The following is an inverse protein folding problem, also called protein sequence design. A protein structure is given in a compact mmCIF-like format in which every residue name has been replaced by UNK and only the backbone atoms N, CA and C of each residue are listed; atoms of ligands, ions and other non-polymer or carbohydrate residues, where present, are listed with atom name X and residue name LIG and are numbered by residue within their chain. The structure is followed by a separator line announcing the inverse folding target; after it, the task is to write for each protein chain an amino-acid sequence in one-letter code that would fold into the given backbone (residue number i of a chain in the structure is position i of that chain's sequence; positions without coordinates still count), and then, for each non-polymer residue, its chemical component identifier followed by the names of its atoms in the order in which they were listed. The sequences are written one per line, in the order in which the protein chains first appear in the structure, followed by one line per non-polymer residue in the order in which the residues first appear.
data_IF_228607441576
#
_entry.id   IF_228607441576
#
_cell.length_a   1.000
_cell.length_b   1.000
_cell.length_c   1.000
_cell.angle_alpha   90.00
_cell.angle_beta   90.00
_cell.angle_gamma   90.00
#
_symmetry.space_group_name_H-M   'P 1'
#
loop_
_entity.id
_entity.type
_entity.pdbx_description
1 polymer ?
#
# COMPACT_ATOMS: atom_id res chain seq x y z
N UNK A 1 6.74 -14.34 -21.90
CA UNK A 1 7.91 -12.69 -22.39
C UNK A 1 8.46 -12.82 -21.12
N UNK A 2 9.75 -12.96 -20.64
CA UNK A 2 10.64 -12.97 -19.67
C UNK A 2 11.24 -11.60 -19.43
N UNK A 3 9.99 -10.42 -18.89
CA UNK A 3 10.91 -9.47 -18.91
C UNK A 3 11.86 -8.98 -17.73
N UNK A 4 13.07 -9.16 -17.54
CA UNK A 4 14.67 -8.90 -16.66
C UNK A 4 14.04 -8.01 -16.15
N UNK A 5 13.73 -8.06 -14.61
CA UNK A 5 13.81 -7.35 -13.97
C UNK A 5 14.95 -6.31 -13.42
N UNK A 6 15.29 -5.01 -14.24
CA UNK A 6 16.01 -4.43 -13.62
C UNK A 6 16.19 -3.86 -12.42
N UNK A 7 16.29 -3.83 -11.39
CA UNK A 7 16.13 -3.31 -9.94
C UNK A 7 16.67 -1.36 -10.33
N UNK A 8 16.43 -0.39 -10.02
CA UNK A 8 17.13 0.90 -10.71
C UNK A 8 18.10 0.63 -9.33
N UNK A 9 18.89 1.19 -9.86
CA UNK A 9 20.33 1.67 -9.16
C UNK A 9 20.12 2.86 -8.09
N UNK A 10 18.87 3.63 -8.09
CA UNK A 10 18.88 4.63 -6.82
C UNK A 10 17.66 3.58 -5.85
N UNK A 11 17.46 2.57 -5.75
CA UNK A 11 16.58 1.91 -4.55
C UNK A 11 17.36 1.55 -3.79
N UNK A 12 17.36 2.35 -2.43
CA UNK A 12 18.05 1.97 -1.18
C UNK A 12 17.29 1.37 0.39
N UNK A 13 16.24 1.21 -0.15
CA UNK A 13 15.64 0.71 1.45
C UNK A 13 14.81 -0.93 0.88
N UNK A 14 14.52 -2.12 1.49
CA UNK A 14 14.08 -2.87 1.32
C UNK A 14 13.43 -3.55 2.60
N UNK A 15 12.35 -3.68 2.88
CA UNK A 15 11.47 -4.33 3.58
C UNK A 15 10.57 -5.34 3.33
N UNK A 16 10.70 -6.49 4.22
CA UNK A 16 9.78 -8.04 4.32
C UNK A 16 8.48 -6.96 4.79
N UNK A 17 7.09 -7.56 4.46
CA UNK A 17 6.15 -8.00 5.11
C UNK A 17 6.28 -9.05 6.39
N UNK A 18 5.39 -8.93 7.23
CA UNK A 18 5.41 -9.94 8.51
C UNK A 18 5.26 -11.00 8.02
N UNK A 19 4.54 -11.55 7.09
CA UNK A 19 4.11 -12.80 6.17
C UNK A 19 4.71 -13.23 5.11
N UNK A 20 6.00 -12.87 4.50
CA UNK A 20 6.98 -13.30 4.14
C UNK A 20 6.60 -13.21 2.39
N UNK A 21 5.61 -13.18 2.14
CA UNK A 21 5.30 -13.46 0.82
C UNK A 21 5.49 -12.04 -0.43
N UNK A 22 5.14 -10.52 0.33
CA UNK A 22 5.36 -9.45 -0.37
C UNK A 22 6.44 -8.47 0.30
N UNK A 23 7.43 -7.83 -0.06
CA UNK A 23 8.36 -7.18 0.09
C UNK A 23 8.45 -5.80 -0.64
N UNK A 24 8.39 -4.52 0.17
CA UNK A 24 8.88 -3.19 -0.75
C UNK A 24 10.19 -3.11 -0.89
N UNK A 25 10.29 -3.16 -1.99
CA UNK A 25 11.92 -1.64 -2.89
C UNK A 25 11.16 -0.20 -2.79
N UNK A 26 12.16 0.81 -1.90
CA UNK A 26 11.85 1.85 -1.66
C UNK A 26 12.99 2.65 -1.91
N UNK A 27 13.28 4.10 -2.54
CA UNK A 27 14.09 4.53 -2.73
C UNK A 27 13.95 6.09 -1.95
N UNK A 28 14.29 5.62 -0.63
CA UNK A 28 14.45 6.98 0.11
C UNK A 28 15.09 8.05 0.08
N UNK A 29 14.61 9.38 0.11
CA UNK A 29 14.95 10.37 -0.18
C UNK A 29 14.46 11.27 -1.21
N UNK A 30 15.52 11.84 -2.24
CA UNK A 30 14.69 12.91 -3.01
C UNK A 30 13.46 12.19 -4.24
N UNK A 31 13.95 11.23 -4.58
CA UNK A 31 13.30 10.73 -6.19
C UNK A 31 11.77 10.25 -5.36
N UNK A 32 11.75 9.53 -4.05
CA UNK A 32 11.22 8.98 -3.41
C UNK A 32 10.11 7.93 -4.11
N UNK A 33 10.64 6.78 -4.90
CA UNK A 33 9.94 5.29 -5.91
C UNK A 33 9.66 4.35 -4.82
N UNK A 34 8.32 4.14 -5.05
CA UNK A 34 8.18 2.99 -3.66
C UNK A 34 7.61 1.91 -4.87
N UNK A 35 8.20 0.54 -5.20
CA UNK A 35 7.74 -0.68 -5.41
C UNK A 35 7.32 -1.58 -4.98
N UNK A 36 6.32 -2.32 -5.34
CA UNK A 36 5.43 -3.16 -4.67
C UNK A 36 5.68 -4.83 -5.41
N UNK A 37 5.96 -5.69 -4.36
CA UNK A 37 6.81 -7.09 -4.92
C UNK A 37 6.21 -8.23 -4.11
N UNK A 38 6.28 -9.09 -5.06
CA UNK A 38 5.94 -10.43 -4.63
C UNK A 38 6.83 -11.84 -5.01
N UNK A 39 7.47 -12.18 -4.10
CA UNK A 39 7.90 -13.53 -4.31
C UNK A 39 6.89 -14.51 -5.11
N UNK A 40 7.33 -14.97 -6.36
CA UNK A 40 6.69 -15.86 -7.10
C UNK A 40 6.36 -17.67 -6.23
N UNK A 41 5.19 -18.50 -6.01
CA UNK A 41 5.17 -19.56 -5.39
C UNK A 41 5.33 -20.54 -6.46
N UNK A 42 5.48 -20.18 -7.72
CA UNK A 42 4.80 -21.23 -8.92
C UNK A 42 6.33 -21.33 -9.55
N UNK A 43 7.61 -21.04 -8.65
CA UNK A 43 8.71 -21.85 -8.56
C UNK A 43 9.31 -22.43 -7.85
N UNK A 44 8.51 -23.77 -7.28
CA UNK A 44 9.51 -24.59 -6.26
C UNK A 44 10.23 -25.33 -7.12
N UNK A 45 11.32 -24.80 -7.05
CA UNK A 45 12.62 -25.01 -6.88
C UNK A 45 12.95 -26.56 -6.12
N UNK A 46 12.95 -27.73 -6.40
CA UNK A 46 12.08 -28.73 -5.54
C UNK A 46 13.58 -28.72 -4.51
N UNK A 47 13.67 -28.89 -3.57
CA UNK A 47 14.54 -28.87 -2.30
C UNK A 47 15.12 -29.89 -2.45
N UNK A 48 16.04 -30.38 -3.51
CA UNK A 48 16.85 -31.36 -3.95
C UNK A 48 17.84 -31.40 -3.71
N UNK A 49 18.87 -30.17 -4.07
CA UNK A 49 20.27 -29.17 -4.72
C UNK A 49 20.98 -28.66 -3.62
N UNK A 50 20.45 -28.67 -2.23
CA UNK A 50 20.98 -28.05 -1.13
C UNK A 50 22.32 -28.50 -0.60
N UNK A 51 22.45 -30.05 -0.70
CA UNK A 51 23.66 -30.58 -0.67
C UNK A 51 24.83 -30.42 -1.95
N UNK A 52 24.36 -30.28 -3.12
CA UNK A 52 24.86 -30.22 -4.13
C UNK A 52 25.88 -28.24 -4.45
N UNK A 53 25.16 -27.56 -3.65
CA UNK A 53 25.50 -26.17 -3.59
C UNK A 53 26.42 -25.86 -2.63
N UNK A 54 26.68 -26.74 -1.45
CA UNK A 54 27.51 -26.61 -0.12
C UNK A 54 28.99 -27.21 -0.70
N UNK A 55 28.96 -27.73 -2.31
CA UNK A 55 29.92 -28.62 -2.52
C UNK A 55 30.86 -27.83 -3.76
N UNK A 56 29.89 -26.91 -4.05
CA UNK A 56 29.80 -26.12 -5.37
C UNK A 56 30.48 -24.76 -5.00
N UNK A 57 30.35 -24.22 -3.37
CA UNK A 57 30.51 -22.88 -2.56
C UNK A 57 31.97 -22.80 -2.44
N UNK A 58 32.61 -23.77 -2.29
CA UNK A 58 34.30 -23.57 -2.41
C UNK A 58 35.03 -23.28 -3.67
N UNK A 59 34.38 -23.48 -4.71
CA UNK A 59 35.23 -23.47 -6.06
C UNK A 59 34.51 -21.90 -6.95
N UNK A 60 33.54 -21.08 -6.48
CA UNK A 60 32.72 -20.29 -7.16
C UNK A 60 33.01 -18.52 -6.43
N UNK A 61 33.69 -18.87 -5.55
CA UNK A 61 33.79 -17.68 -5.16
C UNK A 61 34.45 -16.42 -5.88
N UNK A 62 34.61 -16.18 -7.94
CA UNK A 62 35.30 -14.98 -8.14
C UNK A 62 33.69 -15.45 -9.54
N UNK A 63 33.02 -16.53 -10.07
CA UNK A 63 32.01 -15.95 -11.15
C UNK A 63 30.57 -15.76 -10.30
N UNK A 64 30.48 -15.40 -8.55
CA UNK A 64 29.39 -15.42 -8.13
C UNK A 64 28.62 -14.01 -8.51
N UNK A 65 28.90 -13.03 -8.61
CA UNK A 65 28.18 -11.82 -8.65
C UNK A 65 26.87 -11.91 -9.69
N UNK A 66 27.73 -12.13 -10.91
CA UNK A 66 26.24 -11.80 -12.01
C UNK A 66 25.25 -12.72 -12.39
N UNK A 67 26.31 -14.31 -12.01
CA UNK A 67 25.00 -15.38 -12.02
C UNK A 67 24.04 -15.16 -10.39
N UNK A 68 24.43 -14.58 -9.91
CA UNK A 68 23.13 -14.91 -8.22
C UNK A 68 22.44 -13.83 -8.74
N UNK A 69 22.87 -12.79 -9.30
CA UNK A 69 21.77 -11.50 -10.16
C UNK A 69 20.96 -12.29 -11.20
N UNK A 70 21.64 -13.22 -11.84
CA UNK A 70 20.51 -13.96 -13.03
C UNK A 70 19.48 -15.00 -12.06
N UNK A 71 19.97 -15.41 -11.22
CA UNK A 71 18.87 -16.71 -10.99
C UNK A 71 18.09 -15.89 -9.99
N UNK A 72 17.89 -14.57 -9.33
CA UNK A 72 17.36 -13.71 -8.39
C UNK A 72 15.91 -13.17 -9.49
N UNK A 73 16.63 -12.90 -10.74
CA UNK A 73 15.39 -11.69 -11.47
C UNK A 73 14.74 -12.93 -12.25
N UNK A 74 14.00 -14.30 -11.66
CA UNK A 74 13.15 -15.00 -12.03
C UNK A 74 12.10 -15.17 -10.89
N UNK A 75 12.30 -14.88 -9.57
CA UNK A 75 11.30 -15.52 -8.45
C UNK A 75 10.63 -13.70 -8.00
N UNK A 76 11.10 -12.71 -8.60
CA UNK A 76 10.68 -11.55 -8.05
C UNK A 76 9.74 -11.06 -9.11
N UNK A 77 8.23 -10.67 -8.64
CA UNK A 77 7.41 -9.89 -9.73
C UNK A 77 6.90 -8.29 -8.77
N UNK A 78 6.76 -7.56 -9.89
CA UNK A 78 6.36 -6.71 -9.76
C UNK A 78 4.60 -6.17 -9.60
N UNK A 79 4.22 -6.34 -8.23
CA UNK A 79 2.92 -5.45 -8.55
C UNK A 79 2.31 -4.52 -8.71
N UNK A 80 3.36 -3.36 -8.53
CA UNK A 80 2.96 -1.73 -8.59
C UNK A 80 4.18 -0.89 -8.37
N UNK A 81 4.14 0.36 -9.25
CA UNK A 81 4.97 1.26 -8.98
C UNK A 81 4.46 2.51 -8.30
N UNK A 82 4.73 3.09 -7.72
CA UNK A 82 4.41 4.93 -7.41
C UNK A 82 5.55 5.23 -6.73
N UNK A 83 5.37 6.96 -6.73
CA UNK A 83 6.11 7.52 -6.16
C UNK A 83 5.43 8.44 -4.88
N UNK A 84 6.19 8.66 -4.29
CA UNK A 84 6.05 9.17 -2.76
C UNK A 84 7.41 10.23 -2.82
N UNK A 85 7.06 10.80 -3.21
CA UNK A 85 8.25 12.15 -2.96
C UNK A 85 8.49 12.92 -1.86
N UNK A 86 9.83 12.64 -1.34
CA UNK A 86 10.45 12.80 0.23
C UNK A 86 10.22 11.91 1.04
N UNK A 87 9.79 10.64 0.66
CA UNK A 87 9.50 9.34 1.71
C UNK A 87 10.93 9.30 2.60
N UNK A 88 10.75 9.15 3.94
CA UNK A 88 11.71 8.68 4.42
C UNK A 88 11.57 7.78 5.59
N UNK A 89 10.11 7.16 5.86
CA UNK A 89 10.46 5.95 6.16
C UNK A 89 8.63 5.01 5.73
N UNK A 90 9.08 3.66 5.78
CA UNK A 90 8.50 2.98 5.18
C UNK A 90 7.73 1.74 6.52
N UNK A 91 6.62 1.43 6.72
CA UNK A 91 6.29 0.80 7.98
C UNK A 91 5.32 -0.59 7.07
N UNK A 92 5.15 -1.29 7.75
CA UNK A 92 4.39 -2.61 7.21
C UNK A 92 3.26 -2.85 8.65
N UNK A 93 2.26 -2.88 8.79
CA UNK A 93 1.22 -3.26 10.01
C UNK A 93 1.75 -4.53 10.05
N UNK A 94 0.96 -5.02 11.38
CA UNK A 94 1.54 -6.44 11.80
C UNK A 94 0.67 -7.47 11.47
N UNK A 95 -0.66 -7.02 10.60
CA UNK A 95 -1.07 -7.65 9.49
C UNK A 95 -0.87 -7.84 7.59
N UNK A 96 0.00 -7.26 7.52
CA UNK A 96 0.84 -7.34 6.00
C UNK A 96 -0.05 -7.15 4.94
N UNK A 97 -1.19 -6.76 5.47
CA UNK A 97 -2.39 -6.18 4.27
C UNK A 97 -1.72 -5.07 4.35
N UNK A 98 -1.46 -4.10 4.49
CA UNK A 98 -1.67 -2.48 4.71
C UNK A 98 0.34 -2.30 4.96
N UNK A 99 0.87 -1.37 3.99
CA UNK A 99 1.93 -0.07 4.42
C UNK A 99 1.67 1.38 4.49
N UNK A 100 2.52 1.52 4.94
CA UNK A 100 2.96 3.04 5.48
C UNK A 100 3.76 3.46 4.90
N UNK A 101 3.88 4.51 4.00
CA UNK A 101 4.87 5.51 3.78
C UNK A 101 4.95 6.69 4.21
N UNK A 102 5.86 7.30 4.62
CA UNK A 102 5.51 8.74 5.48
C UNK A 102 7.01 9.05 5.08
N UNK A 103 6.34 10.70 5.09
CA UNK A 103 7.56 11.96 5.25
C UNK A 103 7.30 12.27 6.63
N UNK A 104 8.66 12.16 7.59
CA UNK A 104 8.28 12.53 9.12
C UNK A 104 9.57 13.81 9.03
N UNK A 105 9.28 14.13 9.61
CA UNK A 105 10.53 15.32 10.11
C UNK A 105 11.45 14.94 11.16
N UNK A 106 12.51 14.60 11.20
CA UNK A 106 13.78 14.08 11.93
C UNK A 106 13.53 14.97 13.37
N UNK A 107 13.38 14.09 14.42
CA UNK A 107 13.77 15.19 15.79
C UNK A 107 14.56 15.61 16.21
N UNK A 108 16.01 15.68 15.41
CA UNK A 108 17.05 16.15 15.53
C UNK A 108 17.12 17.67 14.14
N UNK A 109 17.09 18.93 14.99
CA UNK A 109 16.81 19.53 13.91
C UNK A 109 18.31 19.61 13.13
N UNK A 110 17.72 19.26 12.03
CA UNK A 110 18.86 19.39 10.36
C UNK A 110 18.32 19.94 9.38
N UNK A 111 19.41 20.54 8.47
CA UNK A 111 19.40 20.80 7.12
C UNK A 111 18.20 20.29 6.37
N UNK A 112 17.97 19.29 6.87
CA UNK A 112 16.81 18.14 6.03
C UNK A 112 15.54 19.02 6.69
N UNK A 113 15.04 19.06 7.69
CA UNK A 113 14.02 19.51 8.56
C UNK A 113 13.39 20.31 7.93
N UNK A 114 13.51 21.57 7.30
CA UNK A 114 13.39 22.54 6.46
C UNK A 114 12.94 22.44 5.28
N UNK A 115 13.45 21.07 4.44
CA UNK A 115 13.44 21.00 3.18
C UNK A 115 11.74 19.84 2.94
N UNK A 116 11.31 19.25 4.33
CA UNK A 116 10.83 18.22 4.50
C UNK A 116 9.06 19.32 4.78
N UNK A 117 9.23 20.47 5.51
CA UNK A 117 7.84 20.96 6.07
C UNK A 117 6.99 20.96 5.57
N UNK A 118 6.70 21.20 3.97
CA UNK A 118 5.64 21.59 3.29
C UNK A 118 4.79 19.87 2.12
N UNK A 119 5.95 18.55 2.73
CA UNK A 119 5.52 17.73 2.24
C UNK A 119 5.09 16.23 3.34
N UNK A 120 5.47 16.54 4.10
CA UNK A 120 4.98 15.95 5.76
C UNK A 120 3.84 15.37 5.99
N UNK A 121 3.67 14.36 6.01
CA UNK A 121 2.11 13.50 6.24
C UNK A 121 2.57 11.60 5.80
N UNK A 122 1.52 11.13 5.50
CA UNK A 122 1.66 9.37 5.22
C UNK A 122 0.64 9.25 3.98
N UNK A 123 1.30 8.28 3.51
CA UNK A 123 0.59 7.48 2.25
C UNK A 123 0.20 5.90 2.99
N UNK A 124 -1.23 5.63 3.12
CA UNK A 124 -1.73 4.31 3.18
C UNK A 124 -1.77 3.56 2.16
N UNK A 125 -0.93 2.08 2.07
CA UNK A 125 -1.40 1.28 0.55
C UNK A 125 -1.57 0.17 1.18
N UNK A 126 -1.99 -0.44 0.05
CA UNK A 126 -2.66 -2.16 0.32
C UNK A 126 -1.30 -2.93 0.10
N UNK A 127 -0.93 -3.75 0.57
CA UNK A 127 0.03 -4.78 0.18
C UNK A 127 0.26 -5.22 -1.49
N UNK A 128 -0.76 -4.81 -2.28
CA UNK A 128 -0.94 -4.80 -3.84
C UNK A 128 -0.27 -3.53 -4.62
N UNK A 129 -0.52 -2.45 -3.95
CA UNK A 129 -0.24 -1.22 -3.80
C UNK A 129 -1.13 -0.37 -4.36
N UNK A 130 -2.23 -0.80 -3.88
CA UNK A 130 -3.54 0.00 -4.28
C UNK A 130 -3.13 1.13 -3.12
N UNK A 131 -2.96 2.86 -3.44
CA UNK A 131 -3.24 3.70 -2.25
C UNK A 131 -4.87 3.54 -1.94
N UNK A 132 -4.56 3.84 -0.50
CA UNK A 132 -6.16 4.31 0.06
C UNK A 132 -6.51 5.20 0.80
N UNK A 133 -5.28 5.73 1.30
CA UNK A 133 -5.15 7.10 1.88
C UNK A 133 -3.72 7.84 1.61
N UNK A 134 -4.43 9.03 1.69
CA UNK A 134 -3.27 10.11 1.03
C UNK A 134 -3.34 11.45 2.22
N UNK A 135 -2.59 11.18 3.51
CA UNK A 135 -3.06 12.32 4.36
C UNK A 135 -1.72 13.59 4.65
N UNK A 136 -1.89 14.67 4.09
CA UNK A 136 -0.64 15.65 4.45
C UNK A 136 -1.19 16.04 6.19
N UNK A 137 0.05 16.15 6.59
CA UNK A 137 0.17 16.56 8.17
C UNK A 137 1.60 17.26 8.52
N UNK A 138 1.02 18.58 8.84
CA UNK A 138 2.15 19.44 9.12
C UNK A 138 2.78 19.21 10.74
N UNK A 139 4.08 19.30 10.48
CA UNK A 139 4.89 18.77 11.96
C UNK A 139 4.35 17.53 12.11
N UNK A 140 4.68 16.51 10.98
CA UNK A 140 4.14 15.08 11.16
C UNK A 140 5.88 14.59 11.75
N UNK A 141 6.14 13.71 12.52
CA UNK A 141 7.06 13.31 13.22
C UNK A 141 7.25 11.73 13.22
N UNK A 142 6.18 11.06 13.40
CA UNK A 142 6.40 9.30 13.54
C UNK A 142 4.97 9.10 13.15
N UNK A 143 4.84 7.78 12.50
CA UNK A 143 3.73 7.10 12.10
C UNK A 143 4.25 5.56 12.50
N UNK A 144 3.58 5.11 13.85
CA UNK A 144 3.21 4.03 14.10
C UNK A 144 1.98 3.11 13.88
N UNK A 145 2.11 1.93 13.87
CA UNK A 145 1.12 0.87 13.66
C UNK A 145 1.04 0.37 14.68
N UNK A 146 -0.23 0.62 15.73
CA UNK A 146 -0.73 -0.40 16.59
C UNK A 146 -0.43 -1.50 16.84
N UNK A 147 0.86 -1.58 17.91
CA UNK A 147 1.23 -3.37 17.98
C UNK A 147 -0.28 -3.94 18.33
N UNK A 148 0.28 -5.61 18.08
CA UNK A 148 -1.05 -6.19 17.80
C UNK A 148 -0.96 -6.96 18.89
N UNK A 149 -1.85 -6.74 20.29
CA UNK A 149 -1.91 -7.84 21.35
C UNK A 149 -1.62 -9.30 21.32
N UNK A 150 -1.40 -10.09 22.43
CA UNK A 150 -1.39 -11.94 22.08
C UNK A 150 -2.56 -12.04 21.64
N UNK A 151 -3.20 -12.98 21.21
CA UNK A 151 -4.05 -13.54 20.92
C UNK A 151 -4.69 -14.00 22.36
N UNK A 152 -6.17 -13.95 22.36
CA UNK A 152 -6.91 -14.20 23.87
C UNK A 152 -7.36 -16.01 23.31
N UNK A 153 -7.57 -16.35 22.24
CA UNK A 153 -7.57 -17.67 21.77
C UNK A 153 -6.98 -18.91 21.89
N UNK A 154 -7.54 -19.89 22.69
CA UNK A 154 -6.78 -21.23 22.62
C UNK A 154 -6.56 -21.52 21.45
N UNK A 155 -5.52 -22.48 21.63
CA UNK A 155 -5.11 -22.95 20.26
C UNK A 155 -6.26 -23.64 19.29
N UNK A 156 -6.67 -24.52 20.21
CA UNK A 156 -8.08 -25.20 19.71
C UNK A 156 -9.04 -24.16 19.28
N UNK A 157 -9.43 -23.02 19.62
CA UNK A 157 -10.08 -22.17 18.81
C UNK A 157 -9.31 -22.08 17.13
N UNK A 158 -7.89 -21.48 17.21
CA UNK A 158 -7.57 -21.07 16.32
C UNK A 158 -7.12 -22.01 15.73
N UNK A 159 -6.91 -23.68 15.57
CA UNK A 159 -7.39 -24.62 14.60
C UNK A 159 -8.46 -24.97 13.91
N UNK A 160 -9.23 -24.68 14.98
CA UNK A 160 -10.71 -24.35 14.50
C UNK A 160 -11.17 -23.56 13.15
N UNK A 161 -10.31 -21.96 13.72
CA UNK A 161 -10.66 -21.14 12.43
C UNK A 161 -10.32 -21.81 11.72
N UNK A 162 -8.79 -21.95 11.27
CA UNK A 162 -8.05 -22.62 10.15
C UNK A 162 -8.44 -23.34 9.01
N UNK A 163 -9.47 -24.57 9.96
CA UNK A 163 -10.04 -25.44 9.26
C UNK A 163 -11.52 -24.59 8.93
N UNK A 164 -12.26 -23.53 9.31
CA UNK A 164 -13.49 -22.94 8.68
C UNK A 164 -13.08 -21.97 8.05
N UNK A 165 -11.99 -21.50 7.78
CA UNK A 165 -11.47 -20.61 6.87
C UNK A 165 -12.06 -20.01 5.84
N UNK A 166 -12.35 -20.90 5.29
CA UNK A 166 -13.23 -20.79 3.49
C UNK A 166 -14.97 -20.20 3.96
N UNK A 167 -15.20 -20.95 5.13
CA UNK A 167 -16.62 -20.44 5.51
C UNK A 167 -16.80 -19.32 6.08
N UNK A 168 -15.79 -18.47 6.81
CA UNK A 168 -15.72 -17.49 7.46
C UNK A 168 -15.07 -16.68 6.33
N UNK A 169 -14.28 -16.88 5.29
CA UNK A 169 -13.89 -15.91 4.10
C UNK A 169 -15.71 -15.84 3.23
N UNK A 170 -16.30 -16.52 2.75
CA UNK A 170 -17.51 -16.09 2.10
C UNK A 170 -18.47 -15.01 3.12
N UNK A 171 -18.38 -15.44 4.27
CA UNK A 171 -19.25 -14.35 4.98
C UNK A 171 -19.22 -13.18 4.97
N UNK A 172 -17.54 -12.79 4.97
CA UNK A 172 -17.62 -11.66 5.49
C UNK A 172 -17.10 -11.02 4.16
N UNK A 173 -16.55 -11.56 2.86
CA UNK A 173 -17.19 -10.95 1.95
C UNK A 173 -18.49 -10.83 1.20
N UNK A 174 -19.59 -11.41 1.89
CA UNK A 174 -20.84 -10.84 1.92
C UNK A 174 -21.34 -10.14 2.56
N UNK A 175 -20.84 -9.49 3.25
CA UNK A 175 -21.02 -8.90 4.26
C UNK A 175 -20.75 -7.29 4.13
N UNK A 176 -18.99 -7.18 3.65
CA UNK A 176 -18.56 -6.16 3.11
C UNK A 176 -19.17 -5.79 1.75
N UNK A 177 -19.34 -6.39 0.88
CA UNK A 177 -20.20 -6.33 -0.07
C UNK A 177 -21.68 -5.71 0.06
N UNK A 178 -22.38 -6.37 0.89
CA UNK A 178 -23.66 -5.87 1.53
C UNK A 178 -23.29 -4.24 2.10
N UNK A 179 -22.42 -3.55 3.24
CA UNK A 179 -21.69 -2.51 3.45
C UNK A 179 -21.90 -1.86 2.71
N UNK A 180 -20.49 -2.33 1.75
CA UNK A 180 -19.99 -1.72 0.71
C UNK A 180 -21.44 -0.62 -0.44
N UNK A 181 -22.67 -1.76 -0.71
CA UNK A 181 -23.69 -1.42 -1.45
C UNK A 181 -24.45 -0.25 -0.89
N UNK A 182 -24.50 -0.73 0.44
CA UNK A 182 -25.45 0.34 1.17
C UNK A 182 -24.70 1.63 1.50
N UNK A 183 -23.65 1.73 1.95
CA UNK A 183 -22.68 3.28 1.45
C UNK A 183 -23.09 3.85 0.19
N UNK A 184 -22.43 3.09 -0.92
CA UNK A 184 -22.79 3.92 -2.09
C UNK A 184 -24.14 3.89 -2.16
N UNK A 185 -25.62 3.71 -2.14
CA UNK A 185 -26.54 4.02 -2.11
C UNK A 185 -26.90 5.37 -1.52
N UNK A 186 -26.47 4.91 -0.23
CA UNK A 186 -26.80 6.24 0.98
C UNK A 186 -26.26 7.47 0.05
N UNK A 187 -24.60 7.15 -0.50
CA UNK A 187 -23.99 8.28 -0.90
C UNK A 187 -25.20 9.03 -2.54
N UNK A 188 -25.14 8.21 -3.20
CA UNK A 188 -26.03 8.31 -4.29
C UNK A 188 -27.27 9.55 -4.33
N UNK A 189 -27.92 8.84 -3.03
CA UNK A 189 -28.80 9.22 -2.61
C UNK A 189 -28.72 10.95 -2.01
N UNK A 190 -27.57 10.90 -1.25
CA UNK A 190 -27.16 12.55 -0.46
C UNK A 190 -27.20 12.95 -1.86
N UNK A 191 -26.25 12.53 -3.27
CA UNK A 191 -26.27 13.29 -4.40
C UNK A 191 -27.28 14.09 -5.09
N UNK A 192 -28.38 12.92 -5.17
CA UNK A 192 -29.50 13.09 -5.55
C UNK A 192 -30.61 14.15 -4.80
N UNK A 193 -30.71 14.14 -3.98
CA UNK A 193 -30.85 15.18 -2.27
C UNK A 193 -30.73 16.59 -2.83
N UNK A 194 -29.15 16.76 -2.90
CA UNK A 194 -28.25 18.27 -3.20
C UNK A 194 -28.69 18.32 -4.49
N UNK A 195 -28.69 17.86 -5.71
CA UNK A 195 -28.89 18.06 -7.13
C UNK A 195 -30.20 18.82 -6.90
N UNK A 196 -30.92 18.19 -6.69
CA UNK A 196 -32.73 18.36 -6.54
C UNK A 196 -33.28 19.75 -5.46
N UNK A 197 -32.27 19.76 -4.44
CA UNK A 197 -32.06 21.29 -3.77
C UNK A 197 -31.53 22.21 -4.74
N UNK A 198 -30.61 22.25 -5.16
CA UNK A 198 -30.21 23.10 -6.16
C UNK A 198 -30.85 22.89 -7.38
N UNK A 199 -31.50 22.26 -7.92
CA UNK A 199 -32.61 23.07 -9.02
C UNK A 199 -33.62 23.52 -8.42
N UNK A 200 -34.16 23.25 -7.42
CA UNK A 200 -35.51 23.46 -6.89
C UNK A 200 -34.79 25.64 -6.40
N UNK A 201 -33.49 25.76 -5.92
CA UNK A 201 -32.96 26.92 -6.16
C UNK A 201 -32.62 27.87 -7.45
N UNK A 202 -32.70 27.30 -8.50
CA UNK A 202 -32.53 27.80 -10.01
C UNK A 202 -34.04 27.91 -10.39
N UNK A 203 -34.84 27.03 -10.26
CA UNK A 203 -36.10 27.13 -11.01
C UNK A 203 -36.72 28.65 -10.22
N UNK A 204 -36.88 28.85 -8.74
CA UNK A 204 -36.79 30.07 -8.00
C UNK A 204 -36.22 31.37 -8.03
N UNK A 205 -35.24 30.93 -8.34
CA UNK A 205 -34.40 32.24 -9.21
C UNK A 205 -34.88 32.89 -10.51
N UNK A 206 -35.23 31.81 -11.10
CA UNK A 206 -36.01 31.57 -12.48
C UNK A 206 -37.64 32.57 -12.51
N UNK A 207 -37.93 31.90 -11.80
CA UNK A 207 -39.60 32.47 -11.07
C UNK A 207 -39.14 33.84 -10.85
N UNK A 208 -38.28 34.18 -10.29
CA UNK A 208 -37.75 35.73 -9.81
C UNK A 208 -37.39 36.30 -10.79
N UNK A 209 -36.12 36.26 -11.60
CA UNK A 209 -35.98 37.13 -12.78
C UNK A 209 -37.12 37.14 -13.65
N UNK A 210 -38.16 36.58 -14.07
CA UNK A 210 -39.31 36.39 -14.41
C UNK A 210 -40.04 37.75 -14.20
N UNK A 211 -40.73 37.87 -12.50
CA UNK A 211 -41.25 38.85 -11.79
C UNK A 211 -40.17 40.50 -12.13
N UNK A 212 -39.09 40.45 -12.27
CA UNK A 212 -38.39 41.41 -12.15
C UNK A 212 -37.22 41.89 -13.17
N UNK A 213 -38.07 41.91 -14.01
CA UNK A 213 -37.15 41.97 -16.00
C UNK A 213 -36.43 43.33 -16.03
N UNK A 214 -36.45 44.14 -15.23
CA UNK A 214 -35.96 45.04 -15.37
C UNK A 214 -34.16 45.27 -14.54
N UNK A 215 -33.96 43.71 -13.63
CA UNK A 215 -32.63 43.53 -13.00
C UNK A 215 -31.66 43.00 -13.63
N UNK A 216 -32.47 42.43 -15.04
CA UNK A 216 -31.55 41.49 -15.83
C UNK A 216 -30.41 42.07 -16.60
N UNK A 217 -29.45 42.01 -16.15
CA UNK A 217 -28.55 42.86 -17.25
C UNK A 217 -27.82 41.78 -18.44
#
# INVERSE_FOLDING_TARGET
MTHSFDIPNYMNFLKWSPFGSYFVLASLGTYGTVMFCHLNDQDTVEVGLLLLLLLLLLLMMMMMMTMMLLLLSVLVMVLHQDEHYMCNEVRWSHCGRYLATCVVIPPVASTQAYRLDGSTGFNIWTFQGKLLEKNKKEYFYQFLWRPHPPTLLSEKQLDDIKKRMKEHSKRYEAEDERLRSEKRRAFLKQCEEECERFQQILDELEAWKVKHPFFVF
#
